data_IF_871740056719
#
_entry.id   IF_871740056719
#
_cell.length_a   1.000
_cell.length_b   1.000
_cell.length_c   1.000
_cell.angle_alpha   90.00
_cell.angle_beta   90.00
_cell.angle_gamma   90.00
#
_symmetry.space_group_name_H-M   'P 1'
#
loop_
_entity.id
_entity.type
_entity.pdbx_description
1 polymer ?
#
# COMPACT_ATOMS: atom_id res chain seq x y z
N UNK A 1 -51.17 9.70 -49.69
CA UNK A 1 -49.84 9.78 -48.41
C UNK A 1 -49.30 8.62 -48.50
N UNK A 2 -48.27 8.91 -48.39
CA UNK A 2 -46.68 7.72 -48.27
C UNK A 2 -45.49 7.99 -48.76
N UNK A 3 -44.93 9.23 -49.77
CA UNK A 3 -43.67 9.51 -49.91
C UNK A 3 -43.08 10.36 -49.20
N UNK A 4 -43.28 10.91 -48.63
CA UNK A 4 -42.47 11.98 -47.83
C UNK A 4 -42.17 11.92 -46.44
N UNK A 5 -42.86 10.69 -45.70
CA UNK A 5 -42.35 10.26 -44.45
C UNK A 5 -40.93 9.68 -44.46
N UNK A 6 -40.80 9.02 -45.48
CA UNK A 6 -39.64 8.05 -45.80
C UNK A 6 -38.39 8.88 -46.14
N UNK A 7 -38.37 9.76 -46.64
CA UNK A 7 -37.23 10.93 -46.82
C UNK A 7 -36.91 12.16 -45.41
N UNK A 8 -37.78 11.96 -44.85
CA UNK A 8 -37.28 12.57 -43.33
C UNK A 8 -36.84 11.60 -42.53
N UNK A 9 -37.38 10.55 -42.34
CA UNK A 9 -36.64 9.22 -41.56
C UNK A 9 -35.17 9.09 -41.77
N UNK A 10 -35.01 8.92 -42.75
CA UNK A 10 -33.48 8.78 -43.76
C UNK A 10 -32.28 9.85 -43.28
N UNK A 11 -32.93 10.94 -43.47
CA UNK A 11 -32.05 12.09 -42.41
C UNK A 11 -31.93 12.28 -41.04
N UNK A 12 -33.13 11.66 -40.17
CA UNK A 12 -33.20 11.92 -38.62
C UNK A 12 -32.17 10.79 -38.57
N UNK A 13 -32.05 10.09 -38.95
CA UNK A 13 -31.10 8.21 -39.03
C UNK A 13 -29.60 8.20 -39.48
N UNK A 14 -29.35 9.69 -40.31
CA UNK A 14 -28.03 9.76 -40.40
C UNK A 14 -27.39 11.02 -39.42
N UNK A 15 -28.24 11.62 -39.25
CA UNK A 15 -27.48 12.55 -37.77
C UNK A 15 -27.73 12.08 -36.26
N UNK A 16 -28.36 11.20 -36.29
CA UNK A 16 -27.78 10.78 -35.15
C UNK A 16 -26.74 9.96 -34.38
N UNK A 17 -25.64 9.16 -35.24
CA UNK A 17 -24.23 8.46 -35.01
C UNK A 17 -23.54 9.77 -34.80
N UNK A 18 -23.91 10.92 -35.41
CA UNK A 18 -22.73 12.61 -35.52
C UNK A 18 -23.06 13.14 -34.11
N UNK A 19 -24.20 13.11 -33.65
CA UNK A 19 -24.11 13.63 -32.68
C UNK A 19 -23.76 12.95 -31.31
N UNK A 20 -23.83 11.49 -31.99
CA UNK A 20 -22.96 10.40 -30.63
C UNK A 20 -21.53 10.16 -30.53
N UNK A 21 -20.77 10.91 -31.39
CA UNK A 21 -19.50 11.38 -31.50
C UNK A 21 -19.12 12.56 -30.46
N UNK A 22 -19.62 13.96 -30.65
CA UNK A 22 -19.28 14.66 -29.99
C UNK A 22 -19.39 14.29 -28.40
N UNK A 23 -20.47 14.05 -27.94
CA UNK A 23 -20.57 14.13 -26.69
C UNK A 23 -19.62 12.50 -26.43
N UNK A 24 -18.63 12.17 -26.70
CA UNK A 24 -18.01 10.89 -26.53
C UNK A 24 -16.52 11.67 -26.63
N UNK A 25 -16.40 12.97 -27.00
CA UNK A 25 -15.08 13.55 -26.80
C UNK A 25 -15.80 14.32 -25.03
N UNK A 26 -15.70 14.00 -24.25
CA UNK A 26 -15.60 14.49 -22.99
C UNK A 26 -14.47 14.65 -22.80
N UNK A 27 -14.34 16.00 -22.93
CA UNK A 27 -13.32 16.82 -22.66
C UNK A 27 -13.62 16.74 -20.89
N UNK A 28 -12.36 15.66 -20.53
CA UNK A 28 -11.79 15.96 -19.22
C UNK A 28 -11.29 17.04 -19.17
N UNK A 29 -12.22 18.12 -18.39
CA UNK A 29 -11.36 19.74 -18.17
C UNK A 29 -10.45 18.93 -18.07
N UNK A 30 -9.29 19.71 -18.78
CA UNK A 30 -7.63 19.84 -18.41
C UNK A 30 -8.00 21.13 -17.74
N UNK A 31 -7.79 21.07 -16.41
CA UNK A 31 -8.03 22.25 -15.95
C UNK A 31 -6.45 21.98 -15.94
N UNK A 32 -5.80 23.32 -16.32
CA UNK A 32 -4.50 23.15 -16.57
C UNK A 32 -3.64 22.81 -14.95
N UNK A 33 -2.59 21.78 -15.28
CA UNK A 33 -1.85 21.35 -14.81
C UNK A 33 -1.25 22.19 -13.84
N UNK A 34 -1.72 22.95 -13.06
CA UNK A 34 -1.21 24.09 -12.17
C UNK A 34 0.40 23.63 -11.43
N UNK A 35 1.33 23.53 -12.01
CA UNK A 35 2.13 23.29 -11.96
C UNK A 35 2.49 24.13 -10.51
N UNK A 36 2.93 23.55 -9.41
CA UNK A 36 3.48 24.44 -8.31
C UNK A 36 4.01 25.35 -9.00
N UNK A 37 3.93 26.69 -9.02
CA UNK A 37 4.34 27.71 -9.58
C UNK A 37 5.55 28.00 -8.65
N UNK A 38 7.01 28.09 -8.80
CA UNK A 38 8.36 28.07 -7.95
C UNK A 38 7.96 29.00 -7.09
N UNK A 39 7.03 29.98 -7.23
CA UNK A 39 6.78 30.97 -6.22
C UNK A 39 6.30 31.32 -5.28
N UNK A 40 4.96 29.68 -4.71
CA UNK A 40 4.78 29.09 -4.19
C UNK A 40 5.35 28.34 -2.97
N UNK A 41 6.70 28.92 -2.11
CA UNK A 41 7.44 27.97 -1.17
C UNK A 41 6.71 27.12 -0.45
N UNK A 42 5.24 26.74 -0.23
CA UNK A 42 5.03 25.94 1.07
C UNK A 42 3.09 25.48 0.51
N UNK A 43 2.61 24.50 -0.04
CA UNK A 43 1.09 23.72 -0.23
C UNK A 43 0.93 23.08 1.20
N UNK A 44 -0.25 23.08 1.52
CA UNK A 44 -0.39 21.85 2.73
C UNK A 44 -1.86 21.07 2.06
N UNK A 45 -1.47 19.88 1.85
CA UNK A 45 -2.65 18.52 1.66
C UNK A 45 -3.42 19.24 2.43
N UNK A 46 -4.71 19.46 1.99
CA UNK A 46 -6.14 19.76 2.66
C UNK A 46 -7.08 18.61 2.54
N UNK A 47 -6.55 17.45 1.68
CA UNK A 47 -7.52 15.78 1.70
C UNK A 47 -5.60 15.05 1.66
N UNK A 48 -6.10 13.84 1.95
CA UNK A 48 -5.64 12.32 1.32
C UNK A 48 -5.00 12.40 0.00
N UNK A 49 -3.93 12.40 -0.42
CA UNK A 49 -3.96 11.91 -1.99
C UNK A 49 -2.74 11.01 -1.80
N UNK A 50 -2.80 10.52 -3.35
CA UNK A 50 -1.73 9.58 -4.13
C UNK A 50 -0.99 9.94 -4.63
N UNK A 51 0.30 9.56 -4.51
CA UNK A 51 1.08 9.90 -5.97
C UNK A 51 1.32 9.14 -7.12
N UNK A 52 1.61 9.60 -7.55
CA UNK A 52 1.39 9.23 -9.37
C UNK A 52 2.44 7.33 -8.69
N UNK A 53 3.43 7.32 -8.69
CA UNK A 53 3.32 5.75 -7.94
C UNK A 53 2.77 5.33 -6.84
N UNK A 54 2.09 5.21 -6.55
CA UNK A 54 1.14 4.78 -5.81
C UNK A 54 0.96 5.28 -4.00
N UNK A 55 2.29 5.76 -3.39
CA UNK A 55 2.27 6.60 -2.44
C UNK A 55 0.92 7.55 -1.66
N UNK A 56 0.06 6.58 -0.90
CA UNK A 56 -0.42 7.56 0.02
C UNK A 56 0.29 8.43 1.05
N UNK A 57 -0.10 10.14 0.42
CA UNK A 57 -0.20 10.55 1.53
C UNK A 57 -0.82 11.09 2.68
N UNK A 58 -0.98 11.34 3.64
CA UNK A 58 -1.94 12.24 4.64
C UNK A 58 -2.72 13.09 4.46
N UNK A 59 -3.68 14.07 4.82
CA UNK A 59 -4.30 14.96 4.87
C UNK A 59 -3.23 16.11 6.18
N UNK A 60 -2.61 17.09 5.75
CA UNK A 60 -2.06 18.09 6.73
C UNK A 60 -0.67 17.22 6.64
N UNK A 61 -0.16 16.70 5.42
CA UNK A 61 1.19 16.82 4.73
C UNK A 61 1.29 18.31 4.30
N UNK A 62 3.26 18.40 4.27
CA UNK A 62 2.89 19.86 3.53
C UNK A 62 4.25 19.56 2.72
N UNK A 63 4.02 20.58 1.29
CA UNK A 63 5.16 20.18 0.67
C UNK A 63 6.36 21.73 0.44
N UNK A 64 6.97 21.64 0.35
CA UNK A 64 8.18 22.64 0.34
C UNK A 64 9.17 22.76 -0.85
N UNK A 65 9.59 23.24 -2.04
CA UNK A 65 10.71 23.40 -2.58
C UNK A 65 11.70 23.59 -2.28
N UNK A 66 12.48 22.51 -2.33
CA UNK A 66 14.05 22.82 -1.88
C UNK A 66 14.42 23.85 -2.85
N UNK A 67 14.78 25.01 -1.80
CA UNK A 67 16.12 25.95 -3.10
C UNK A 67 17.23 26.18 -3.88
N UNK A 68 17.68 24.91 -3.07
CA UNK A 68 19.47 24.30 -3.51
C UNK A 68 19.24 23.75 -4.67
N UNK A 69 17.58 23.32 -4.98
CA UNK A 69 17.21 21.79 -5.73
C UNK A 69 16.40 22.09 -6.99
N UNK A 70 15.87 22.82 -7.59
CA UNK A 70 14.85 23.10 -8.32
C UNK A 70 13.79 22.03 -8.73
N UNK A 71 14.30 20.82 -8.85
CA UNK A 71 14.12 19.54 -9.33
C UNK A 71 13.13 18.88 -8.41
N UNK A 72 13.55 18.96 -7.15
CA UNK A 72 12.88 18.59 -5.62
C UNK A 72 12.04 19.41 -4.87
N UNK A 73 10.89 18.25 -3.99
CA UNK A 73 10.37 18.92 -3.62
C UNK A 73 10.18 18.40 -2.26
N UNK A 74 9.91 18.88 -1.46
CA UNK A 74 10.00 18.23 0.18
C UNK A 74 8.91 18.13 0.55
N UNK A 75 8.33 17.00 1.10
CA UNK A 75 7.08 16.33 1.77
C UNK A 75 7.26 15.93 3.54
N UNK A 76 7.24 16.79 4.21
CA UNK A 76 6.81 16.89 5.48
C UNK A 76 5.79 15.84 5.90
N UNK A 77 5.89 15.05 6.50
CA UNK A 77 4.33 14.06 6.89
C UNK A 77 4.25 15.20 8.93
N UNK A 78 2.42 14.86 8.78
CA UNK A 78 2.50 15.61 10.34
C UNK A 78 2.26 14.89 11.29
N UNK A 79 2.35 14.85 12.50
CA UNK A 79 3.10 14.36 13.45
C UNK A 79 3.07 12.82 13.31
N UNK A 80 1.87 12.35 13.97
CA UNK A 80 1.78 10.48 14.28
C UNK A 80 1.95 9.68 12.57
N UNK A 81 2.66 10.29 12.11
CA UNK A 81 2.83 9.98 10.10
C UNK A 81 4.35 9.71 10.43
N UNK A 82 4.67 8.47 9.50
CA UNK A 82 5.98 8.27 9.21
C UNK A 82 6.04 7.66 7.69
N UNK A 83 7.29 7.95 7.11
CA UNK A 83 7.61 6.92 5.83
C UNK A 83 7.83 5.70 6.16
N UNK A 84 8.21 4.93 5.92
CA UNK A 84 8.95 3.52 6.35
C UNK A 84 9.21 2.69 5.18
N UNK A 85 10.51 2.99 4.83
CA UNK A 85 11.02 2.32 3.66
C UNK A 85 12.22 1.06 3.05
N UNK A 86 12.47 1.21 2.20
CA UNK A 86 13.76 0.18 1.88
C UNK A 86 15.23 1.12 1.65
N UNK A 87 16.41 1.21 1.94
CA UNK A 87 17.42 1.84 0.86
C UNK A 87 17.25 0.63 -0.13
N UNK A 88 18.33 0.73 -1.30
CA UNK A 88 19.26 -0.16 -2.23
C UNK A 88 19.65 -1.47 -1.31
N UNK A 89 20.38 -0.89 -0.21
CA UNK A 89 20.71 -1.82 0.22
C UNK A 89 19.91 -2.88 1.18
N UNK A 90 18.76 -2.92 1.00
CA UNK A 90 17.81 -3.77 1.54
C UNK A 90 17.81 -2.98 3.09
N UNK A 91 18.47 -1.81 3.81
CA UNK A 91 18.02 -1.34 5.49
C UNK A 91 16.97 -0.86 4.74
N UNK A 92 16.44 -0.88 6.37
CA UNK A 92 15.01 0.08 6.47
C UNK A 92 15.47 1.44 6.76
N UNK A 93 14.77 2.20 6.45
CA UNK A 93 14.95 3.81 6.68
C UNK A 93 13.33 3.97 7.40
N UNK A 94 13.38 5.15 8.24
CA UNK A 94 12.32 5.67 9.05
C UNK A 94 11.99 7.27 8.83
N UNK A 95 11.36 7.92 8.20
CA UNK A 95 11.17 9.15 8.07
C UNK A 95 10.10 10.32 8.68
N UNK A 96 10.30 11.52 8.94
CA UNK A 96 9.09 12.11 9.27
C UNK A 96 8.74 12.91 7.90
N UNK A 97 9.79 12.60 7.05
CA UNK A 97 9.46 12.85 5.44
C UNK A 97 10.04 12.82 4.05
N UNK A 98 9.95 12.92 3.15
CA UNK A 98 10.06 12.35 1.91
C UNK A 98 11.01 13.82 0.77
N UNK A 99 11.99 13.53 0.44
CA UNK A 99 11.83 14.05 -1.24
C UNK A 99 11.51 14.08 -2.73
N UNK A 100 10.76 14.02 -3.18
CA UNK A 100 10.01 13.98 -4.76
C UNK A 100 11.47 14.65 -5.63
N UNK A 101 12.18 14.40 -6.02
CA UNK A 101 13.04 14.78 -7.75
C UNK A 101 12.74 14.41 -8.37
N UNK A 102 12.79 15.07 -9.52
CA UNK A 102 12.40 14.90 -10.69
C UNK A 102 13.64 14.91 -11.85
N UNK A 103 13.83 13.67 -12.57
CA UNK A 103 14.92 13.90 -12.90
C UNK A 103 14.76 13.23 -14.28
N UNK A 104 15.23 14.08 -15.46
CA UNK A 104 15.13 14.21 -16.73
C UNK A 104 16.31 13.15 -17.26
N UNK A 105 16.23 12.05 -18.40
CA UNK A 105 17.15 11.40 -18.78
C UNK A 105 17.30 11.05 -19.68
N UNK A 106 17.07 12.26 -20.35
CA UNK A 106 17.28 13.09 -21.47
C UNK A 106 16.31 14.43 -22.14
N UNK A 107 17.57 15.28 -22.33
CA UNK A 107 16.40 16.77 -22.34
C UNK A 107 16.67 17.53 -21.10
N UNK A 108 16.07 18.62 -21.33
CA UNK A 108 15.70 19.30 -19.85
C UNK A 108 13.95 19.49 -19.90
N UNK A 109 13.55 19.64 -18.58
CA UNK A 109 12.45 20.04 -18.30
C UNK A 109 11.45 19.25 -17.30
N UNK A 110 11.83 18.17 -16.80
CA UNK A 110 11.54 17.12 -15.57
C UNK A 110 11.22 18.07 -14.23
N UNK A 111 10.25 18.10 -14.11
CA UNK A 111 9.94 19.15 -12.57
C UNK A 111 8.68 18.24 -11.84
N UNK A 112 8.77 18.71 -10.87
CA UNK A 112 7.62 18.52 -9.80
C UNK A 112 6.43 18.53 -9.97
N UNK A 113 4.97 18.32 -9.93
CA UNK A 113 3.72 18.95 -10.24
C UNK A 113 2.84 18.79 -9.13
N UNK A 114 2.04 19.08 -8.93
CA UNK A 114 0.76 18.93 -7.88
C UNK A 114 -0.67 19.69 -8.26
N UNK A 115 -1.17 19.00 -8.29
CA UNK A 115 -3.46 19.73 -8.47
C UNK A 115 -4.15 18.40 -8.21
N UNK A 116 -5.10 18.84 -8.31
CA UNK A 116 -6.53 18.61 -7.86
C UNK A 116 -6.48 16.94 -8.31
N UNK A 117 -5.67 16.22 -9.21
CA UNK A 117 -5.18 15.04 -9.75
C UNK A 117 -4.69 14.31 -9.47
N UNK A 118 -3.63 15.08 -8.62
CA UNK A 118 -2.71 14.23 -7.66
C UNK A 118 -1.22 15.05 -8.10
N UNK A 119 -0.11 14.43 -7.86
CA UNK A 119 1.31 14.66 -7.36
C UNK A 119 2.33 13.28 -8.61
N UNK A 120 3.42 14.59 -8.55
CA UNK A 120 4.24 13.55 -9.72
C UNK A 120 5.45 14.30 -10.56
N UNK A 121 5.71 13.35 -11.60
CA UNK A 121 7.05 14.51 -12.26
C UNK A 121 6.33 14.80 -13.72
N UNK A 122 6.13 15.76 -13.67
CA UNK A 122 5.84 16.26 -15.23
C UNK A 122 6.93 16.59 -16.39
N UNK A 123 6.83 16.09 -17.32
CA UNK A 123 7.34 16.59 -18.63
C UNK A 123 7.12 18.04 -19.16
N UNK A 124 7.66 18.80 -19.07
CA UNK A 124 7.81 19.93 -20.27
C UNK A 124 8.62 20.06 -21.24
N UNK A 125 8.43 20.85 -22.18
CA UNK A 125 9.43 21.03 -23.10
C UNK A 125 10.34 19.76 -23.63
N UNK A 126 11.62 19.19 -23.66
CA UNK A 126 12.22 18.61 -24.69
C UNK A 126 12.72 17.33 -23.49
N UNK A 127 12.21 16.98 -22.59
CA UNK A 127 12.62 16.00 -21.88
C UNK A 127 11.58 14.90 -22.27
N UNK A 128 13.00 13.58 -22.71
CA UNK A 128 11.58 12.37 -23.30
C UNK A 128 11.48 11.17 -22.27
N UNK A 129 11.99 11.37 -21.29
CA UNK A 129 11.52 10.54 -19.91
C UNK A 129 11.76 11.04 -18.67
N UNK A 130 10.93 11.26 -18.29
CA UNK A 130 10.65 11.82 -16.64
C UNK A 130 10.62 11.00 -15.30
N UNK A 131 11.70 10.81 -15.11
CA UNK A 131 11.39 10.14 -13.82
C UNK A 131 11.62 10.26 -12.00
N UNK A 132 10.56 9.91 -11.63
CA UNK A 132 10.20 10.36 -9.94
C UNK A 132 10.78 9.58 -9.16
N UNK A 133 11.85 10.11 -8.13
CA UNK A 133 12.95 9.46 -7.64
C UNK A 133 12.26 10.04 -5.85
N UNK A 134 12.04 9.15 -5.28
CA UNK A 134 12.20 9.52 -3.54
C UNK A 134 12.78 8.89 -2.64
N UNK A 135 13.48 10.05 -2.02
CA UNK A 135 14.18 10.03 -0.93
C UNK A 135 13.62 10.21 0.57
N UNK A 136 14.54 9.53 1.33
CA UNK A 136 13.91 9.38 2.46
C UNK A 136 15.58 9.47 3.22
N UNK A 137 15.49 10.83 4.41
CA UNK A 137 16.82 10.85 4.85
C UNK A 137 18.17 11.01 4.09
N UNK A 138 17.82 11.37 2.34
CA UNK A 138 19.57 10.81 1.72
C UNK A 138 19.29 9.58 1.67
N UNK A 139 18.90 8.90 2.09
CA UNK A 139 18.67 7.54 1.22
C UNK A 139 17.74 6.77 0.39
N UNK A 140 18.66 6.45 -0.68
CA UNK A 140 18.13 6.17 -1.60
C UNK A 140 17.26 5.34 -2.32
N UNK A 141 16.35 5.02 -2.80
CA UNK A 141 15.10 4.25 -3.70
C UNK A 141 15.49 4.81 -4.71
N UNK A 142 15.73 3.91 -5.95
CA UNK A 142 15.60 4.05 -7.08
C UNK A 142 14.74 3.25 -7.75
N UNK A 143 13.27 4.36 -8.48
CA UNK A 143 12.23 3.23 -8.55
C UNK A 143 12.58 3.69 -10.05
N UNK A 144 12.31 2.25 -10.97
CA UNK A 144 12.52 2.67 -12.47
C UNK A 144 11.38 3.80 -13.07
N UNK A 145 11.67 3.58 -14.33
CA UNK A 145 10.78 4.90 -14.90
C UNK A 145 9.08 4.78 -14.62
N UNK A 146 9.20 3.31 -14.54
CA UNK A 146 7.55 2.41 -14.51
C UNK A 146 7.09 2.13 -13.10
N UNK A 147 8.37 2.18 -12.25
CA UNK A 147 7.70 1.11 -10.96
C UNK A 147 7.49 1.88 -9.70
N UNK A 148 6.01 1.33 -9.60
CA UNK A 148 5.57 1.60 -8.22
C UNK A 148 6.05 1.43 -6.89
N UNK A 149 6.04 1.91 -6.22
CA UNK A 149 7.02 1.99 -4.92
C UNK A 149 6.94 0.28 -4.56
N UNK A 150 7.64 -0.56 -4.66
CA UNK A 150 6.96 -1.92 -4.06
C UNK A 150 7.95 -1.73 -2.54
N UNK A 151 7.70 -1.28 -1.67
CA UNK A 151 8.27 -1.53 -0.27
C UNK A 151 8.84 0.01 0.40
N UNK A 152 8.02 1.08 0.40
CA UNK A 152 8.09 2.30 0.65
C UNK A 152 6.71 2.47 1.38
N UNK A 153 5.99 3.02 2.58
CA UNK A 153 4.82 3.44 2.77
C UNK A 153 4.80 4.41 3.71
N UNK A 154 3.31 5.44 3.82
CA UNK A 154 3.32 6.28 5.00
C UNK A 154 2.49 5.33 5.83
N UNK A 155 2.98 5.53 7.14
CA UNK A 155 2.12 5.05 8.16
C UNK A 155 1.90 6.00 9.40
N UNK A 156 0.18 5.13 9.88
CA UNK A 156 0.21 6.35 10.97
C UNK A 156 0.68 5.58 12.28
N UNK A 157 1.13 5.99 13.02
CA UNK A 157 1.17 5.22 14.23
C UNK A 157 0.56 5.66 15.46
N UNK A 158 -0.32 6.64 15.31
CA UNK A 158 -1.40 6.46 16.32
C UNK A 158 -2.33 5.40 16.40
N UNK A 159 -2.56 4.69 15.21
CA UNK A 159 -3.63 3.69 14.93
C UNK A 159 -3.00 2.57 16.46
N UNK A 160 -1.84 2.58 16.46
CA UNK A 160 -1.13 1.61 17.34
C UNK A 160 -1.25 0.24 16.45
N UNK A 161 -1.20 -0.72 17.23
CA UNK A 161 -1.20 -2.14 16.93
C UNK A 161 -2.27 -2.98 17.80
N UNK A 162 -3.23 -3.53 16.75
CA UNK A 162 -4.64 -4.25 17.50
C UNK A 162 -4.88 -5.26 16.66
N UNK A 163 -5.35 -6.16 17.52
CA UNK A 163 -6.08 -6.97 16.43
C UNK A 163 -7.39 -6.65 15.71
N UNK A 164 -7.45 -6.84 14.81
CA UNK A 164 -8.78 -6.82 13.43
C UNK A 164 -9.87 -7.87 14.13
N UNK A 165 -10.87 -7.30 14.10
CA UNK A 165 -12.19 -8.08 15.00
C UNK A 165 -13.23 -8.01 13.71
N UNK A 166 -13.11 -7.91 13.07
CA UNK A 166 -13.82 -8.53 11.70
C UNK A 166 -13.61 -8.46 9.81
N UNK A 167 -14.36 -8.98 9.30
CA UNK A 167 -13.97 -9.64 8.01
C UNK A 167 -13.72 -8.56 6.94
N UNK A 168 -14.92 -7.40 7.22
CA UNK A 168 -14.74 -6.02 6.83
C UNK A 168 -13.87 -5.26 6.93
N UNK A 169 -13.50 -5.22 7.96
CA UNK A 169 -12.01 -4.52 8.49
C UNK A 169 -10.58 -4.84 8.02
N UNK A 170 -10.29 -6.25 7.78
CA UNK A 170 -9.94 -7.11 7.03
C UNK A 170 -9.26 -6.77 6.00
N UNK A 171 -10.45 -6.97 4.94
CA UNK A 171 -10.89 -7.00 3.89
C UNK A 171 -10.20 -5.65 3.27
N UNK A 172 -10.36 -3.97 4.18
CA UNK A 172 -10.36 -2.97 3.93
C UNK A 172 -8.68 -2.17 4.50
N UNK A 173 -8.46 -3.39 4.97
CA UNK A 173 -7.22 -3.08 5.78
C UNK A 173 -5.93 -3.25 4.96
N UNK A 174 -4.93 -2.69 4.25
CA UNK A 174 -3.74 -3.10 3.42
C UNK A 174 -2.84 -3.77 4.19
N UNK A 175 -2.40 -4.89 3.27
CA UNK A 175 -1.40 -5.61 3.95
C UNK A 175 -0.24 -5.21 4.19
N UNK A 176 0.61 -5.13 5.51
CA UNK A 176 2.43 -5.10 5.95
C UNK A 176 2.65 -5.22 4.26
N UNK A 177 3.96 -4.22 4.35
CA UNK A 177 5.14 -3.89 3.04
C UNK A 177 5.97 -4.48 3.87
N UNK A 178 6.75 -5.23 2.72
CA UNK A 178 8.43 -5.53 3.29
C UNK A 178 9.43 -4.98 3.94
N UNK A 179 9.04 -3.20 3.69
CA UNK A 179 10.03 -2.60 4.69
C UNK A 179 9.21 -2.41 5.96
N UNK A 180 8.28 -2.40 6.20
CA UNK A 180 7.36 -2.23 7.48
C UNK A 180 7.68 -3.86 8.03
N UNK A 181 7.65 -4.95 7.45
CA UNK A 181 7.91 -6.30 8.01
C UNK A 181 9.65 -6.00 8.59
N UNK A 182 10.97 -5.34 7.60
CA UNK A 182 11.79 -5.85 7.95
C UNK A 182 12.31 -4.51 9.13
N UNK A 183 11.33 -3.47 9.66
CA UNK A 183 11.91 -2.78 9.91
C UNK A 183 11.65 -3.70 11.83
N UNK A 184 13.36 -3.03 12.52
CA UNK A 184 13.47 -3.58 13.92
C UNK A 184 12.46 -3.17 15.03
N UNK A 185 11.85 -0.98 15.08
CA UNK A 185 11.15 -0.79 15.68
C UNK A 185 9.35 -1.07 15.64
N UNK A 186 9.04 -1.65 14.58
CA UNK A 186 7.95 -2.57 14.13
C UNK A 186 8.23 -3.61 14.47
N UNK A 187 9.36 -4.61 14.51
CA UNK A 187 8.87 -5.72 14.77
C UNK A 187 8.95 -5.73 16.50
N UNK A 188 9.67 -4.62 17.46
CA UNK A 188 10.12 -4.65 18.60
C UNK A 188 8.60 -4.27 19.47
N UNK A 189 7.88 -3.33 18.67
CA UNK A 189 6.85 -2.68 18.99
C UNK A 189 5.40 -4.39 19.18
N UNK A 190 5.52 -4.69 18.02
CA UNK A 190 4.45 -6.27 17.57
C UNK A 190 5.01 -7.36 18.78
N UNK A 191 6.04 -7.83 18.96
CA UNK A 191 6.66 -8.08 20.17
C UNK A 191 6.43 -8.22 20.83
N UNK A 192 6.15 -6.75 21.71
CA UNK A 192 6.11 -5.95 22.75
C UNK A 192 4.31 -6.43 22.95
N UNK A 193 3.17 -5.95 21.91
CA UNK A 193 2.10 -6.34 21.73
C UNK A 193 1.52 -7.92 22.17
N UNK A 194 2.49 -8.85 21.61
CA UNK A 194 1.90 -9.70 21.62
C UNK A 194 2.15 -10.90 22.69
N UNK A 195 3.35 -10.24 23.62
CA UNK A 195 3.95 -10.65 25.07
C UNK A 195 3.03 -11.68 25.42
N UNK A 196 1.85 -11.10 25.88
CA UNK A 196 0.96 -11.80 26.85
C UNK A 196 0.03 -12.93 26.01
N UNK A 197 -0.09 -12.61 24.58
CA UNK A 197 -0.52 -14.02 23.97
C UNK A 197 0.31 -14.79 23.27
N UNK A 198 1.77 -15.13 23.78
CA UNK A 198 2.34 -16.05 23.33
C UNK A 198 3.15 -16.41 24.98
N UNK A 199 2.20 -17.17 25.71
CA UNK A 199 2.80 -17.32 26.86
C UNK A 199 3.68 -18.89 26.86
N UNK A 200 2.66 -19.93 26.48
CA UNK A 200 3.35 -21.19 26.38
C UNK A 200 3.54 -21.69 25.25
N UNK A 201 5.10 -22.18 25.45
CA UNK A 201 5.55 -22.85 23.46
C UNK A 201 6.27 -22.11 22.90
N UNK A 202 6.76 -20.46 23.39
CA UNK A 202 6.80 -19.32 22.94
C UNK A 202 8.75 -19.37 22.69
N UNK A 203 8.99 -20.72 23.29
CA UNK A 203 10.79 -20.66 22.23
C UNK A 203 10.42 -21.70 21.28
N UNK A 204 8.98 -22.58 20.83
CA UNK A 204 9.12 -23.02 19.91
C UNK A 204 8.05 -22.27 18.77
N UNK A 205 7.44 -21.01 19.34
CA UNK A 205 7.11 -20.06 18.25
C UNK A 205 8.25 -19.22 17.84
N UNK A 206 8.94 -18.93 18.26
CA UNK A 206 10.66 -18.12 18.23
C UNK A 206 11.47 -18.62 17.39
N UNK A 207 11.92 -20.10 17.39
CA UNK A 207 12.99 -20.82 17.05
C UNK A 207 12.18 -21.56 15.55
N UNK A 208 11.45 -21.76 15.38
CA UNK A 208 10.88 -22.42 14.36
C UNK A 208 11.05 -21.29 13.03
N UNK A 209 12.01 -21.16 12.45
CA UNK A 209 12.40 -20.34 11.29
C UNK A 209 11.93 -21.59 9.75
N UNK A 210 12.04 -22.54 9.80
CA UNK A 210 11.76 -23.34 9.21
C UNK A 210 10.38 -23.75 9.01
N UNK A 211 9.80 -24.22 9.88
CA UNK A 211 8.61 -25.14 9.76
C UNK A 211 7.67 -24.56 9.73
N UNK A 212 6.55 -24.66 8.67
CA UNK A 212 5.29 -23.50 8.57
C UNK A 212 4.20 -24.56 9.42
N UNK A 213 4.57 -24.90 10.58
CA UNK A 213 3.84 -25.20 11.62
C UNK A 213 3.87 -24.47 13.00
N UNK A 214 2.61 -24.21 13.27
CA UNK A 214 2.44 -23.54 14.59
C UNK A 214 2.77 -24.67 15.77
N UNK A 215 2.82 -24.74 16.63
CA UNK A 215 2.51 -25.56 17.83
C UNK A 215 0.75 -26.01 18.33
N UNK A 216 0.89 -26.57 18.86
CA UNK A 216 -0.05 -26.88 19.61
C UNK A 216 -0.61 -26.31 20.25
N UNK A 217 -2.32 -25.67 20.13
CA UNK A 217 -2.76 -24.68 20.98
C UNK A 217 -2.73 -23.04 20.38
N UNK A 218 -2.02 -22.85 19.15
CA UNK A 218 -1.67 -21.41 18.76
C UNK A 218 -2.41 -21.51 17.13
N UNK A 219 -2.81 -20.42 16.99
CA UNK A 219 -3.39 -20.04 15.82
C UNK A 219 -3.03 -18.82 14.96
N UNK A 220 -3.41 -18.33 13.86
CA UNK A 220 -2.28 -17.57 13.40
C UNK A 220 -3.99 -16.20 13.36
N UNK A 221 -3.97 -15.05 14.07
CA UNK A 221 -4.69 -14.07 13.98
C UNK A 221 -4.21 -12.69 13.35
N UNK A 222 -5.40 -12.06 12.43
CA UNK A 222 -4.81 -10.55 11.63
C UNK A 222 -5.01 -9.87 13.18
N UNK A 223 -3.95 -9.12 12.60
CA UNK A 223 -3.39 -7.80 13.57
C UNK A 223 -3.09 -6.57 12.99
N UNK A 224 -3.84 -5.53 13.12
CA UNK A 224 -3.25 -4.08 12.23
C UNK A 224 -2.01 -3.47 12.84
N UNK A 225 -1.14 -3.44 12.00
CA UNK A 225 0.52 -2.83 12.65
C UNK A 225 0.12 -1.33 11.83
N UNK A 226 -0.39 -0.32 12.68
CA UNK A 226 -0.31 0.87 12.08
C UNK A 226 -0.83 1.14 10.84
N UNK A 227 -2.24 0.52 11.05
CA UNK A 227 -3.24 0.53 9.88
C UNK A 227 -2.89 -0.30 8.68
N UNK A 228 -1.94 -1.58 8.76
CA UNK A 228 -1.70 -2.35 7.80
C UNK A 228 -1.69 -3.98 8.78
N UNK A 229 -2.47 -5.17 7.47
CA UNK A 229 -2.80 -6.07 8.41
C UNK A 229 -1.65 -7.22 8.46
N UNK A 230 -1.37 -7.79 9.61
CA UNK A 230 -0.10 -8.82 9.20
C UNK A 230 -1.08 -10.36 10.22
N UNK A 231 -0.74 -11.12 9.58
CA UNK A 231 -1.30 -12.67 10.45
C UNK A 231 -0.18 -13.16 11.68
N UNK A 232 -0.47 -13.12 12.50
CA UNK A 232 0.69 -13.61 14.05
C UNK A 232 0.18 -15.11 14.96
N UNK A 233 1.18 -15.48 15.39
CA UNK A 233 0.44 -16.50 15.89
C UNK A 233 0.36 -16.38 17.34
N UNK A 234 -0.84 -16.50 17.88
CA UNK A 234 -1.60 -16.67 18.99
C UNK A 234 -1.69 -17.43 19.63
N UNK A 235 -1.60 -17.59 21.09
CA UNK A 235 -2.42 -18.80 21.75
C UNK A 235 -3.92 -18.82 22.13
N UNK A 236 -4.53 -19.57 21.82
CA UNK A 236 -6.00 -20.36 21.40
C UNK A 236 -6.51 -19.76 22.95
N UNK A 237 -5.96 -19.89 24.15
CA UNK A 237 -6.75 -20.36 25.88
C UNK A 237 -6.31 -18.53 25.95
N UNK A 238 -5.91 -17.81 25.40
CA UNK A 238 -5.41 -16.29 25.64
C UNK A 238 -6.17 -15.79 25.07
N UNK A 239 -6.99 -15.90 23.93
CA UNK A 239 -7.45 -14.70 22.89
C UNK A 239 -8.71 -14.24 22.99
N UNK A 240 -8.30 -13.15 22.81
CA UNK A 240 -9.74 -12.09 23.31
C UNK A 240 -10.99 -12.43 22.40
N UNK A 241 -11.73 -12.43 23.53
CA UNK A 241 -13.21 -13.27 22.82
C UNK A 241 -13.71 -12.33 21.80
N UNK A 242 -13.54 -10.95 21.86
CA UNK A 242 -13.67 -10.57 20.31
C UNK A 242 -12.50 -9.82 19.51
N UNK A 243 -11.75 -10.79 19.36
CA UNK A 243 -10.85 -11.04 18.09
C UNK A 243 -11.79 -12.18 17.48
N UNK A 244 -12.84 -12.90 17.59
CA UNK A 244 -12.96 -14.43 16.98
C UNK A 244 -14.35 -14.03 16.46
N UNK A 245 -15.38 -13.36 16.51
CA UNK A 245 -16.39 -13.19 16.48
C UNK A 245 -16.83 -12.89 14.52
N UNK A 246 -16.03 -13.43 13.73
CA UNK A 246 -16.10 -13.48 12.44
C UNK A 246 -15.07 -14.16 11.67
N UNK A 247 -13.93 -14.77 11.85
CA UNK A 247 -11.98 -14.85 11.56
C UNK A 247 -12.13 -16.03 12.14
N UNK A 248 -12.32 -16.97 11.51
CA UNK A 248 -11.82 -18.46 12.03
C UNK A 248 -10.61 -18.18 12.05
N UNK A 249 -9.89 -18.65 13.57
CA UNK A 249 -8.54 -18.88 12.99
C UNK A 249 -7.65 -20.05 12.21
N UNK A 250 -7.40 -20.32 11.60
CA UNK A 250 -6.69 -21.69 10.79
C UNK A 250 -6.18 -22.47 11.95
N UNK A 251 -6.38 -23.78 12.48
CA UNK A 251 -5.63 -24.30 13.23
C UNK A 251 -4.65 -25.61 11.95
N UNK A 252 -3.38 -24.95 12.53
CA UNK A 252 -2.20 -25.32 12.03
C UNK A 252 -2.17 -27.32 12.30
N UNK A 253 -2.47 -28.43 11.42
CA UNK A 253 -2.19 -29.78 11.78
C UNK A 253 -1.40 -29.97 12.68
N UNK A 254 -2.15 -30.93 13.32
CA UNK A 254 -1.04 -31.56 15.01
C UNK A 254 -0.69 -32.45 13.96
N UNK A 255 0.63 -33.09 14.10
CA UNK A 255 1.31 -34.18 14.06
C UNK A 255 0.57 -35.92 14.00
N UNK A 256 -0.15 -35.95 14.09
CA UNK A 256 -1.06 -36.90 14.33
C UNK A 256 -2.03 -36.90 13.02
N UNK A 257 -1.62 -37.34 11.90
CA UNK A 257 -1.79 -37.99 10.82
C UNK A 257 -3.01 -37.59 9.87
N UNK A 258 -3.38 -35.94 10.03
CA UNK A 258 -4.26 -35.16 8.82
C UNK A 258 -3.12 -34.19 7.86
N UNK A 259 -3.33 -33.84 6.97
CA UNK A 259 -2.71 -33.44 6.11
C UNK A 259 -2.66 -32.02 6.49
N UNK A 260 -0.80 -32.07 5.79
CA UNK A 260 -0.19 -30.81 6.18
C UNK A 260 -0.99 -29.23 6.03
N UNK A 261 -1.51 -28.89 7.23
CA UNK A 261 -1.56 -27.64 7.42
C UNK A 261 -0.52 -26.70 7.90
N UNK A 262 -0.19 -26.11 6.49
CA UNK A 262 0.57 -25.00 6.90
C UNK A 262 0.41 -24.01 6.92
N UNK A 263 1.17 -23.48 7.45
CA UNK A 263 0.68 -21.53 7.86
C UNK A 263 0.02 -21.09 7.31
N UNK A 264 -1.74 -20.92 6.94
CA UNK A 264 -2.16 -19.93 5.99
C UNK A 264 -2.78 -20.83 4.73
N UNK A 265 -3.19 -22.26 4.96
CA UNK A 265 -3.96 -23.08 4.41
C UNK A 265 -5.25 -22.56 4.77
N UNK A 266 -5.78 -21.66 4.14
CA UNK A 266 -6.91 -21.03 3.84
C UNK A 266 -7.12 -19.34 4.24
N UNK A 267 -6.08 -18.69 4.20
CA UNK A 267 -5.75 -17.61 3.59
C UNK A 267 -5.37 -17.28 2.16
N UNK A 268 -5.76 -16.04 1.02
CA UNK A 268 -5.40 -16.17 0.20
C UNK A 268 -5.63 -14.04 -0.19
N UNK A 269 -4.10 -14.26 -1.25
CA UNK A 269 -3.96 -12.91 -1.58
C UNK A 269 -4.63 -12.78 -2.68
N UNK A 270 -5.66 -11.70 -3.10
CA UNK A 270 -6.24 -11.41 -4.49
C UNK A 270 -5.89 -10.15 -4.65
N UNK A 271 -5.32 -9.75 -5.86
CA UNK A 271 -4.87 -8.55 -6.84
C UNK A 271 -6.24 -8.06 -7.39
N UNK A 272 -6.74 -6.37 -6.42
CA UNK A 272 -7.45 -6.40 -7.49
C UNK A 272 -7.68 -5.31 -8.33
N UNK A 273 -6.32 -5.06 -8.91
CA UNK A 273 -5.98 -4.42 -10.05
C UNK A 273 -4.33 -4.63 -10.33
N UNK A 274 -3.58 -5.27 -11.64
CA UNK A 274 -2.37 -5.41 -11.65
C UNK A 274 -2.18 -7.06 -11.40
N UNK A 275 -0.83 -6.99 -11.22
CA UNK A 275 -0.17 -8.68 -10.90
C UNK A 275 0.72 -8.66 -9.62
N UNK A 276 1.11 -9.63 -8.93
CA UNK A 276 1.99 -9.83 -7.94
C UNK A 276 1.80 -9.63 -6.22
N UNK A 277 0.05 -9.90 -6.03
CA UNK A 277 -0.26 -10.34 -4.83
C UNK A 277 0.12 -11.28 -4.04
N UNK A 278 1.20 -11.83 -3.73
CA UNK A 278 1.84 -13.19 -3.37
C UNK A 278 1.62 -13.18 -1.60
N UNK A 279 1.12 -14.55 -1.50
CA UNK A 279 1.24 -14.85 -0.08
C UNK A 279 2.22 -14.96 0.58
N UNK A 280 3.50 -14.10 1.58
CA UNK A 280 4.38 -13.87 2.00
C UNK A 280 4.47 -14.85 3.87
N UNK A 281 5.57 -15.36 4.01
CA UNK A 281 6.48 -15.71 5.49
C UNK A 281 7.66 -15.26 6.02
N UNK A 282 7.44 -14.62 7.31
CA UNK A 282 8.54 -14.09 7.37
C UNK A 282 8.67 -14.21 8.79
N UNK A 283 9.51 -14.92 9.54
CA UNK A 283 10.05 -15.00 10.48
C UNK A 283 10.80 -14.07 11.14
N UNK A 284 10.97 -13.64 12.44
CA UNK A 284 11.11 -12.78 13.48
C UNK A 284 11.57 -13.10 14.57
N UNK A 285 12.68 -12.53 15.17
CA UNK A 285 13.33 -13.54 16.34
C UNK A 285 12.18 -13.55 16.97
N UNK A 286 11.42 -11.82 17.68
CA UNK A 286 10.81 -12.51 18.87
C UNK A 286 9.51 -12.07 18.63
N UNK A 287 8.47 -12.29 17.50
CA UNK A 287 7.65 -12.58 17.10
C UNK A 287 6.86 -14.04 16.65
N UNK A 288 8.00 -14.68 16.15
CA UNK A 288 7.85 -16.05 15.22
C UNK A 288 7.78 -16.26 13.62
N UNK A 289 7.12 -16.89 13.37
CA UNK A 289 6.50 -16.84 11.92
C UNK A 289 5.12 -16.08 11.71
N UNK A 290 5.33 -14.76 10.84
CA UNK A 290 4.22 -14.28 10.49
C UNK A 290 3.48 -14.89 8.86
N UNK A 291 2.78 -13.81 8.28
CA UNK A 291 2.42 -14.10 7.05
C UNK A 291 1.62 -12.94 6.99
N UNK A 292 1.96 -12.50 5.16
CA UNK A 292 1.09 -11.24 4.98
C UNK A 292 1.16 -11.48 3.21
N UNK A 293 0.04 -10.63 3.07
CA UNK A 293 0.06 -10.45 1.07
C UNK A 293 0.96 -9.68 0.94
N UNK A 294 2.29 -9.99 0.41
CA UNK A 294 3.05 -8.48 -0.66
C UNK A 294 2.19 -8.18 -1.89
N UNK A 295 2.16 -7.14 -1.45
CA UNK A 295 1.58 -6.51 -2.73
C UNK A 295 1.86 -6.48 -4.03
N UNK A 296 3.45 -6.37 -4.23
CA UNK A 296 4.48 -6.13 -5.49
C UNK A 296 4.35 -5.46 -6.33
N UNK A 297 3.45 -5.23 -7.70
CA UNK A 297 3.13 -4.43 -8.28
C UNK A 297 2.04 -4.39 -8.37
N UNK A 298 1.46 -4.87 -7.36
CA UNK A 298 -0.30 -4.90 -7.47
C UNK A 298 -0.86 -3.23 -6.75
N UNK A 299 -1.94 -2.67 -7.48
CA UNK A 299 -2.08 -1.64 -7.24
C UNK A 299 -2.74 -1.56 -5.60
N UNK A 300 -3.90 -3.10 -5.68
CA UNK A 300 -4.89 -3.21 -4.27
C UNK A 300 -4.51 -4.90 -3.74
N UNK A 301 -3.91 -5.25 -3.05
CA UNK A 301 -3.78 -6.44 -2.78
C UNK A 301 -4.31 -6.51 -1.22
N UNK A 302 -5.31 -8.14 -1.12
CA UNK A 302 -6.13 -8.17 -0.19
C UNK A 302 -5.99 -9.32 0.15
N UNK A 303 -5.85 -9.55 1.64
CA UNK A 303 -5.78 -11.03 2.29
C UNK A 303 -7.07 -11.09 2.81
N UNK A 304 -7.35 -12.42 2.08
CA UNK A 304 -8.83 -13.13 2.61
C UNK A 304 -8.64 -13.93 3.36
N UNK A 305 -9.71 -14.35 4.25
CA UNK A 305 -9.66 -15.35 5.18
C UNK A 305 -11.07 -16.34 4.75
N UNK A 306 -10.68 -17.48 4.95
CA UNK A 306 -11.34 -18.78 4.35
C UNK A 306 -13.08 -18.17 4.70
N UNK A 307 -13.79 -18.61 4.40
CA UNK A 307 -15.43 -18.47 4.58
C UNK A 307 -15.62 -19.58 5.75
N UNK A 308 -16.31 -19.50 6.68
CA UNK A 308 -16.81 -20.45 7.39
C UNK A 308 -17.84 -21.16 6.79
N UNK A 309 -16.95 -22.68 6.89
CA UNK A 309 -17.90 -23.73 6.53
C UNK A 309 -18.97 -24.03 7.97
#
# INVERSE_FOLDING_TARGET
MRPAYKRLLKAVLVLLPFFGIIIYACKKDDAPATGLQQTDTTVALVRADTLENGLALPAGAYLSYSPDHPHTVHVFLPGPYRYIGLTNENATVESKGIDITCLCSKGSGCNPWFNSYGMGCMSFGGCSVCTQIVTANGALKVLSPNAYLPGGVVVDLSLGIRFITSKAEMQATPPIVDAMAADSTISTALGNFLAPYQQHYLSQVRMNDTARVLPPGYRMMPVSVYGHSLLVPVEESITPACAVTDIHPVKAATEEGEAESSIGSGYSCSCGSGTGCTYHYRWFPIVGMTAYCASGVCISCTLHVPDSQ
#
